data_IF_768954929573
#
_entry.id   IF_768954929573
#
_cell.length_a   1.000
_cell.length_b   1.000
_cell.length_c   1.000
_cell.angle_alpha   90.00
_cell.angle_beta   90.00
_cell.angle_gamma   90.00
#
_symmetry.space_group_name_H-M   'P 1'
#
loop_
_entity.id
_entity.type
_entity.pdbx_description
1 polymer ?
#
# COMPACT_ATOMS: atom_id res chain seq x y z
N UNK A 1 6.95 -16.84 -0.68
CA UNK A 1 5.96 -16.17 0.84
C UNK A 1 4.93 -16.23 0.96
N UNK A 2 4.39 -17.39 2.07
CA UNK A 2 2.96 -17.84 2.09
C UNK A 2 2.10 -16.61 2.72
N UNK A 3 2.34 -15.02 2.81
CA UNK A 3 2.44 -14.42 3.75
C UNK A 3 2.69 -14.15 4.90
N UNK A 4 2.50 -13.38 5.54
CA UNK A 4 3.19 -12.69 6.54
C UNK A 4 2.21 -12.30 7.94
N UNK A 5 2.48 -12.49 8.87
CA UNK A 5 1.38 -11.61 10.07
C UNK A 5 1.47 -10.23 10.74
N UNK A 6 0.65 -9.74 10.97
CA UNK A 6 0.45 -8.02 11.12
C UNK A 6 0.36 -8.25 12.34
N UNK A 7 1.72 -7.75 13.22
CA UNK A 7 1.55 -7.67 14.28
C UNK A 7 0.22 -6.43 15.29
N UNK A 8 -0.50 -5.41 14.08
CA UNK A 8 -1.36 -4.47 14.96
C UNK A 8 -2.12 -5.29 14.86
N UNK A 9 -2.86 -6.13 13.99
CA UNK A 9 -3.98 -7.77 13.99
C UNK A 9 -3.94 -8.39 14.93
N UNK A 10 -2.68 -8.85 15.32
CA UNK A 10 -2.39 -9.94 16.25
C UNK A 10 -3.17 -9.27 17.63
N UNK A 11 -2.21 -8.19 18.08
CA UNK A 11 -2.39 -7.36 19.07
C UNK A 11 -3.71 -7.12 19.43
N UNK A 12 -4.61 -6.46 18.48
CA UNK A 12 -5.93 -6.32 18.52
C UNK A 12 -6.92 -7.52 18.78
N UNK A 13 -6.22 -8.42 18.51
CA UNK A 13 -7.09 -10.14 18.92
C UNK A 13 -6.91 -10.70 20.00
N UNK A 14 -5.81 -10.27 20.38
CA UNK A 14 -5.40 -10.67 21.75
C UNK A 14 -5.34 -9.40 23.18
N UNK A 15 -6.34 -8.27 22.24
CA UNK A 15 -6.42 -7.04 23.50
C UNK A 15 -5.64 -6.62 23.95
N UNK A 16 -4.80 -6.61 23.03
CA UNK A 16 -3.05 -6.21 23.42
C UNK A 16 -2.38 -6.53 25.09
N UNK A 17 -3.22 -8.07 25.32
CA UNK A 17 -1.88 -8.52 26.08
C UNK A 17 -0.70 -9.18 26.25
N UNK A 18 0.47 -8.89 26.93
CA UNK A 18 1.93 -9.30 26.58
C UNK A 18 1.53 -11.05 26.15
N UNK A 19 2.43 -10.76 25.24
CA UNK A 19 2.70 -12.23 24.21
C UNK A 19 3.75 -13.04 25.20
N UNK A 20 3.05 -13.93 25.75
CA UNK A 20 4.48 -15.18 26.05
C UNK A 20 5.13 -16.16 24.84
N UNK A 21 4.26 -16.51 24.30
CA UNK A 21 4.78 -17.61 23.24
C UNK A 21 3.72 -17.46 21.57
N UNK A 22 4.50 -17.76 20.46
CA UNK A 22 3.53 -17.64 19.20
C UNK A 22 3.85 -18.92 18.38
N UNK A 23 3.02 -19.59 18.34
CA UNK A 23 3.35 -20.80 17.68
C UNK A 23 2.39 -20.96 15.93
N UNK A 24 3.07 -21.22 15.19
CA UNK A 24 3.06 -21.61 13.69
C UNK A 24 2.19 -23.01 12.99
N UNK A 25 1.29 -23.45 13.01
CA UNK A 25 0.73 -24.30 12.37
C UNK A 25 0.50 -24.61 10.89
N UNK A 26 1.27 -26.05 10.35
CA UNK A 26 0.91 -26.05 9.25
C UNK A 26 0.31 -26.05 8.55
N UNK A 27 -0.76 -25.59 9.25
CA UNK A 27 -2.39 -25.20 8.44
C UNK A 27 -2.67 -24.40 8.14
N UNK A 28 -0.91 -23.19 8.38
CA UNK A 28 -1.62 -22.05 8.19
C UNK A 28 -2.20 -21.22 9.00
N UNK A 29 -2.78 -22.02 10.52
CA UNK A 29 -2.22 -21.82 12.15
C UNK A 29 -1.75 -20.84 12.96
N UNK A 30 -2.48 -19.57 13.10
CA UNK A 30 -1.18 -18.80 14.16
C UNK A 30 -1.95 -19.12 15.71
N UNK A 31 -1.46 -19.46 16.77
CA UNK A 31 -1.45 -19.27 18.13
C UNK A 31 -0.79 -18.48 19.08
N UNK A 32 -1.66 -17.90 19.92
CA UNK A 32 -0.83 -16.86 20.86
C UNK A 32 -1.00 -17.35 22.14
N UNK A 33 0.09 -17.11 22.62
CA UNK A 33 -0.01 -17.44 24.18
C UNK A 33 0.12 -16.72 25.01
N UNK A 34 -1.25 -15.68 25.81
CA UNK A 34 -1.19 -14.62 27.08
C UNK A 34 -1.40 -15.29 28.05
N UNK A 35 -1.30 -14.47 29.21
CA UNK A 35 -1.67 -14.45 30.52
C UNK A 35 -3.05 -15.35 30.70
N UNK A 36 -4.01 -14.79 29.80
CA UNK A 36 -5.51 -15.01 29.95
C UNK A 36 -5.24 -16.37 29.29
N UNK A 37 -4.81 -17.22 28.50
CA UNK A 37 -4.65 -18.10 27.88
C UNK A 37 -4.12 -18.37 26.51
N UNK A 38 -4.63 -19.04 25.55
CA UNK A 38 -4.39 -19.30 23.69
C UNK A 38 -5.45 -19.00 22.87
N UNK A 39 -5.03 -17.85 22.46
CA UNK A 39 -5.83 -17.61 21.54
C UNK A 39 -5.70 -17.74 19.96
N UNK A 40 -6.08 -18.49 19.04
CA UNK A 40 -6.49 -19.14 17.55
C UNK A 40 -6.60 -18.40 16.73
N UNK A 41 -5.99 -18.03 15.97
CA UNK A 41 -6.02 -17.28 14.43
C UNK A 41 -5.72 -17.98 13.23
N UNK A 42 -6.60 -17.82 12.19
CA UNK A 42 -5.72 -18.37 10.79
C UNK A 42 -4.60 -17.05 10.21
N UNK A 43 -4.19 -17.00 9.66
CA UNK A 43 -2.92 -16.43 9.07
C UNK A 43 -3.55 -15.23 8.32
N UNK A 44 -4.62 -16.04 7.46
CA UNK A 44 -5.68 -14.77 6.56
C UNK A 44 -6.63 -14.06 7.27
N UNK A 45 -6.72 -14.20 8.98
CA UNK A 45 -7.79 -13.23 9.59
C UNK A 45 -6.50 -12.31 10.30
N UNK A 46 -4.97 -12.33 10.34
CA UNK A 46 -4.20 -11.32 11.11
C UNK A 46 -3.11 -10.90 9.74
N UNK A 47 -2.65 -11.84 8.86
CA UNK A 47 -1.80 -11.05 7.33
C UNK A 47 -2.64 -9.46 6.87
N UNK A 48 -1.42 -8.87 6.96
CA UNK A 48 -1.40 -7.43 6.34
C UNK A 48 -2.52 -7.77 4.68
N UNK A 49 -3.37 -6.61 5.03
CA UNK A 49 -4.06 -6.36 3.37
C UNK A 49 -3.60 -7.22 2.07
N UNK A 50 -1.95 -6.62 1.73
CA UNK A 50 -0.89 -6.45 0.81
C UNK A 50 -1.10 -8.41 0.28
N UNK A 51 -1.06 -8.92 1.67
CA UNK A 51 -1.24 -10.37 1.30
C UNK A 51 -2.20 -10.87 0.83
N UNK A 52 -3.82 -10.55 0.92
CA UNK A 52 -4.63 -10.82 0.12
C UNK A 52 -4.83 -10.74 -1.08
N UNK A 53 -4.08 -9.58 -1.96
CA UNK A 53 -3.63 -10.01 -3.17
C UNK A 53 -2.64 -9.88 -4.16
N UNK A 54 -1.60 -10.47 -3.37
CA UNK A 54 -0.23 -10.25 -3.82
C UNK A 54 -0.09 -11.31 -4.58
N UNK A 55 0.11 -10.79 -6.03
CA UNK A 55 0.47 -11.58 -7.61
C UNK A 55 1.94 -12.42 -7.25
N UNK A 56 2.79 -12.03 -6.35
CA UNK A 56 4.38 -12.17 -6.65
C UNK A 56 4.90 -12.47 -4.98
N UNK A 57 4.17 -13.64 -4.73
CA UNK A 57 4.88 -14.21 -3.64
C UNK A 57 6.31 -14.83 -3.31
N UNK A 58 6.78 -14.77 -5.08
CA UNK A 58 8.34 -15.36 -4.87
C UNK A 58 9.33 -13.49 -5.68
N UNK A 59 10.02 -13.08 -5.11
CA UNK A 59 11.01 -11.72 -5.58
C UNK A 59 10.92 -12.01 -7.59
N UNK A 60 10.73 -11.44 -7.90
CA UNK A 60 10.85 -11.13 -9.28
C UNK A 60 12.38 -11.51 -9.67
N UNK A 61 13.03 -10.54 -9.25
CA UNK A 61 14.61 -10.33 -8.74
C UNK A 61 15.09 -11.08 -7.59
N UNK A 62 16.18 -11.66 -7.84
CA UNK A 62 17.24 -12.12 -6.33
C UNK A 62 18.31 -12.71 -6.82
N UNK A 63 19.32 -12.15 -5.96
CA UNK A 63 20.77 -13.33 -6.28
C UNK A 63 20.63 -14.44 -5.08
N UNK A 64 19.89 -14.38 -4.01
CA UNK A 64 19.56 -15.55 -3.29
C UNK A 64 18.39 -15.39 -2.80
N UNK A 65 17.83 -16.55 -3.01
CA UNK A 65 15.99 -17.07 -2.56
C UNK A 65 16.09 -18.37 -1.51
N UNK A 66 15.78 -18.01 0.16
CA UNK A 66 15.39 -18.60 1.04
C UNK A 66 14.87 -19.41 0.87
N UNK A 67 14.84 -20.50 0.84
CA UNK A 67 13.71 -22.00 0.50
C UNK A 67 13.34 -21.54 -1.21
N UNK A 68 12.04 -22.81 -1.75
CA UNK A 68 11.75 -23.05 -3.25
C UNK A 68 10.83 -21.99 -3.37
N UNK A 69 10.72 -21.52 -4.89
CA UNK A 69 9.98 -20.56 -5.15
C UNK A 69 8.53 -21.22 -5.36
N UNK A 70 7.73 -20.26 -5.35
CA UNK A 70 6.31 -20.81 -5.16
C UNK A 70 5.33 -19.54 -6.06
N UNK A 71 4.43 -20.58 -6.49
CA UNK A 71 3.59 -19.74 -7.79
C UNK A 71 2.34 -19.00 -7.00
N UNK A 72 1.86 -18.09 -7.40
CA UNK A 72 1.04 -17.03 -7.27
C UNK A 72 -0.45 -17.86 -7.08
N UNK A 73 -0.88 -17.70 -5.84
CA UNK A 73 -2.28 -18.72 -5.43
C UNK A 73 -3.43 -17.45 -5.90
N UNK A 74 -2.95 -16.80 -5.91
CA UNK A 74 -3.97 -15.38 -6.32
C UNK A 74 -4.59 -15.28 -7.74
N UNK A 75 -5.27 -14.98 -8.05
CA UNK A 75 -6.24 -14.43 -8.70
C UNK A 75 -5.76 -13.17 -9.50
N UNK A 76 -5.41 -13.05 -10.64
CA UNK A 76 -4.98 -11.56 -11.23
C UNK A 76 -5.93 -10.93 -10.87
N UNK A 77 -7.47 -11.12 -11.29
CA UNK A 77 -8.44 -10.00 -11.39
C UNK A 77 -8.53 -9.79 -10.09
N UNK A 78 -8.32 -10.64 -9.25
CA UNK A 78 -8.80 -10.00 -7.45
C UNK A 78 -7.19 -8.76 -7.21
N UNK A 79 -6.37 -8.84 -8.06
CA UNK A 79 -5.32 -7.90 -7.43
C UNK A 79 -6.05 -6.18 -7.68
N UNK A 80 -7.04 -5.95 -7.91
CA UNK A 80 -7.50 -4.36 -7.58
C UNK A 80 -8.95 -4.58 -7.02
N UNK A 81 -9.45 -5.93 -6.46
CA UNK A 81 -11.11 -5.48 -6.10
C UNK A 81 -11.65 -5.09 -5.38
N UNK A 82 -10.96 -4.73 -4.09
CA UNK A 82 -10.98 -3.96 -3.13
C UNK A 82 -10.91 -2.11 -3.69
N UNK A 83 -10.09 -1.93 -4.96
CA UNK A 83 -10.01 -0.56 -5.36
C UNK A 83 -11.27 -0.27 -6.07
N UNK A 84 -11.71 -1.15 -7.55
CA UNK A 84 -13.16 -1.36 -7.80
C UNK A 84 -14.07 -1.26 -6.76
N UNK A 85 -14.46 -2.17 -6.00
CA UNK A 85 -15.72 -2.18 -4.94
C UNK A 85 -15.75 -0.50 -4.30
N UNK A 86 -13.99 0.24 -4.14
CA UNK A 86 -14.30 1.53 -3.73
C UNK A 86 -14.69 2.42 -4.84
N UNK A 87 -14.59 2.35 -5.95
CA UNK A 87 -15.02 3.19 -6.89
C UNK A 87 -16.75 3.08 -7.63
N UNK A 88 -17.07 2.07 -6.99
CA UNK A 88 -18.66 2.06 -7.20
C UNK A 88 -18.91 3.16 -6.10
N UNK A 89 -18.64 3.31 -5.45
CA UNK A 89 -18.96 4.83 -4.47
C UNK A 89 -19.33 6.26 -5.33
N UNK A 90 -20.34 6.79 -5.24
CA UNK A 90 -20.07 8.47 -5.39
C UNK A 90 -18.48 9.45 -5.13
N UNK A 91 -18.44 10.05 -5.80
CA UNK A 91 -17.14 11.28 -5.53
C UNK A 91 -17.39 11.71 -4.21
N UNK A 92 -18.51 12.18 -3.84
CA UNK A 92 -19.15 12.92 -2.97
C UNK A 92 -18.53 11.80 -1.47
N UNK A 93 -19.02 10.25 -1.84
CA UNK A 93 -18.63 8.87 -0.47
C UNK A 93 -17.22 9.24 -0.51
N UNK A 94 -16.42 8.82 -1.61
CA UNK A 94 -15.02 8.79 -1.69
C UNK A 94 -14.31 9.61 -0.95
N UNK A 95 -14.51 11.06 -1.50
CA UNK A 95 -13.74 12.67 -1.24
C UNK A 95 -14.44 12.39 0.53
N UNK A 96 -15.64 11.86 1.00
CA UNK A 96 -15.93 11.87 2.31
C UNK A 96 -14.95 10.99 3.41
N UNK A 97 -14.96 9.58 2.69
CA UNK A 97 -14.28 8.65 3.20
C UNK A 97 -12.29 8.95 3.20
N UNK A 98 -12.19 9.65 2.31
CA UNK A 98 -10.42 10.21 2.43
C UNK A 98 -10.46 11.34 3.36
N UNK A 99 -11.17 12.14 3.60
CA UNK A 99 -11.66 13.63 4.28
C UNK A 99 -11.26 12.94 6.38
N UNK A 100 -12.12 11.66 6.14
CA UNK A 100 -12.05 10.96 7.55
C UNK A 100 -10.59 10.19 8.07
N UNK A 101 -10.08 9.44 7.06
CA UNK A 101 -9.08 8.73 7.00
C UNK A 101 -7.74 9.80 7.47
N UNK A 102 -7.59 11.32 6.76
CA UNK A 102 -6.71 12.06 6.61
C UNK A 102 -7.00 12.53 7.63
N UNK A 103 -8.00 13.01 8.43
CA UNK A 103 -8.28 14.09 9.53
C UNK A 103 -7.31 13.68 10.23
N UNK A 104 -6.99 12.16 10.72
CA UNK A 104 -6.48 11.57 11.76
C UNK A 104 -5.15 11.25 11.84
N UNK A 105 -4.93 11.84 10.20
CA UNK A 105 -3.04 11.82 10.08
C UNK A 105 -2.42 12.76 10.88
N UNK A 106 -1.29 12.56 11.72
CA UNK A 106 -0.66 13.53 12.83
C UNK A 106 0.84 14.11 11.59
N UNK A 107 0.92 13.74 10.27
CA UNK A 107 1.95 14.04 9.88
C UNK A 107 3.43 13.58 10.21
N UNK A 108 3.46 12.17 11.27
CA UNK A 108 4.61 12.23 11.68
C UNK A 108 5.85 10.96 10.26
N UNK A 109 4.77 11.42 9.59
CA UNK A 109 5.66 11.10 8.16
C UNK A 109 6.09 9.63 8.18
N UNK A 110 6.03 8.49 8.92
CA UNK A 110 6.36 7.17 8.59
C UNK A 110 5.86 6.49 7.75
N UNK A 111 4.88 6.89 7.15
CA UNK A 111 4.91 6.28 5.64
C UNK A 111 5.18 6.48 4.82
N UNK A 112 5.89 7.79 4.81
CA UNK A 112 6.84 8.06 4.02
C UNK A 112 8.32 8.07 4.11
N UNK A 113 9.08 7.92 5.19
CA UNK A 113 10.19 7.52 5.60
C UNK A 113 10.36 5.78 5.60
N UNK A 114 9.69 5.06 5.42
CA UNK A 114 9.13 3.15 5.14
C UNK A 114 9.64 3.32 3.36
N UNK A 115 8.89 3.80 2.42
CA UNK A 115 8.99 3.93 1.57
C UNK A 115 10.29 3.79 0.69
N UNK A 116 10.20 2.63 -0.07
CA UNK A 116 11.85 2.56 -0.94
C UNK A 116 12.05 3.64 -1.73
N UNK A 117 10.74 4.02 -2.25
CA UNK A 117 10.46 4.78 -3.64
C UNK A 117 10.94 6.18 -3.35
N UNK A 118 10.95 6.61 -1.83
CA UNK A 118 10.91 7.86 -1.94
C UNK A 118 12.56 8.39 -1.30
N UNK A 119 12.47 8.83 -3.15
CA UNK A 119 14.43 8.74 -3.18
C UNK A 119 14.08 10.41 -2.65
N UNK A 120 13.53 11.64 -2.73
CA UNK A 120 14.26 12.98 -2.63
C UNK A 120 14.30 13.38 -1.47
N UNK A 121 15.26 12.81 -0.58
CA UNK A 121 15.00 13.10 0.59
C UNK A 121 15.68 14.32 1.20
N UNK A 122 16.29 15.52 0.57
CA UNK A 122 16.69 16.65 0.67
C UNK A 122 15.33 17.73 -0.09
N UNK A 123 14.31 16.88 -0.56
CA UNK A 123 13.61 18.02 -1.17
C UNK A 123 12.28 17.47 -1.32
N UNK A 124 12.10 16.78 -0.67
CA UNK A 124 10.69 16.02 -0.21
C UNK A 124 9.59 17.35 -0.24
N UNK A 125 8.54 17.58 -0.88
CA UNK A 125 7.56 18.65 -0.31
C UNK A 125 7.08 18.36 0.84
N UNK A 126 7.36 17.59 2.04
CA UNK A 126 6.51 17.72 3.25
C UNK A 126 8.07 18.71 4.13
N UNK A 127 8.64 18.95 3.33
CA UNK A 127 10.22 19.32 4.34
C UNK A 127 10.75 20.83 3.48
N UNK A 128 10.44 21.23 2.02
CA UNK A 128 10.90 21.47 1.32
C UNK A 128 10.09 23.04 1.68
N UNK A 129 10.87 24.21 1.92
CA UNK A 129 10.68 25.17 2.03
C UNK A 129 10.07 26.41 0.31
N UNK A 130 11.07 25.53 -0.39
CA UNK A 130 11.23 26.44 -2.06
C UNK A 130 11.25 25.45 -2.92
N UNK A 131 10.41 25.18 -3.60
CA UNK A 131 9.15 26.15 -3.55
C UNK A 131 8.05 25.51 -2.49
N UNK A 132 7.23 25.74 -1.59
CA UNK A 132 6.44 26.14 -0.48
C UNK A 132 5.35 25.21 -0.73
N UNK A 133 5.58 23.62 -1.13
CA UNK A 133 4.26 22.82 -2.03
C UNK A 133 3.44 22.59 -0.80
N UNK A 134 3.38 22.80 0.83
CA UNK A 134 2.44 22.22 1.91
C UNK A 134 2.99 23.25 3.08
N UNK A 135 2.17 23.54 3.60
CA UNK A 135 2.81 24.31 4.85
C UNK A 135 2.52 23.61 6.24
N UNK A 136 3.20 23.73 7.53
CA UNK A 136 3.33 23.00 8.54
C UNK A 136 2.36 22.98 9.22
N UNK A 137 1.11 23.51 8.75
CA UNK A 137 -0.24 23.28 9.53
C UNK A 137 -0.57 21.41 9.30
N UNK A 138 -1.00 21.03 10.48
CA UNK A 138 -1.58 19.64 10.43
C UNK A 138 -3.31 20.15 10.20
N UNK A 139 -3.71 20.70 9.59
CA UNK A 139 -5.15 20.64 9.13
C UNK A 139 -5.31 19.86 7.74
N UNK A 140 -6.80 19.27 7.49
CA UNK A 140 -7.16 18.46 6.73
C UNK A 140 -6.76 18.76 5.12
N UNK A 141 -6.67 20.39 4.75
CA UNK A 141 -6.40 20.76 3.56
C UNK A 141 -4.81 20.29 2.93
N UNK A 142 -4.31 20.56 3.99
CA UNK A 142 -2.62 20.38 3.54
C UNK A 142 -2.30 18.95 4.51
N UNK A 143 -3.06 17.94 4.96
CA UNK A 143 -2.94 16.64 4.77
C UNK A 143 -3.02 16.16 3.56
N UNK A 144 -4.36 16.32 3.08
CA UNK A 144 -5.12 15.64 1.60
C UNK A 144 -3.84 16.26 1.22
N UNK A 145 -3.21 17.36 0.63
CA UNK A 145 -2.47 17.81 -0.15
C UNK A 145 -0.71 17.00 -0.32
N UNK A 146 -0.24 16.72 0.65
CA UNK A 146 0.54 16.11 1.30
C UNK A 146 0.12 14.44 0.65
N UNK A 147 -0.73 13.92 0.75
CA UNK A 147 -1.40 12.48 0.52
C UNK A 147 -1.49 12.52 -0.87
N UNK A 148 -1.89 13.09 -1.83
CA UNK A 148 -2.21 13.85 -3.35
C UNK A 148 -1.13 13.39 -3.85
N UNK A 149 0.15 14.30 -3.52
CA UNK A 149 1.06 15.10 -4.28
C UNK A 149 2.19 13.85 -4.07
N UNK A 150 2.21 13.10 -2.92
CA UNK A 150 3.26 11.81 -2.76
C UNK A 150 2.70 10.59 -2.93
N UNK A 151 0.84 10.67 -3.69
CA UNK A 151 1.14 9.49 -4.70
C UNK A 151 0.98 9.03 -5.91
N UNK A 152 1.02 11.10 -6.34
CA UNK A 152 1.41 10.72 -7.96
C UNK A 152 2.92 11.26 -8.13
N UNK A 153 3.75 11.28 -7.20
CA UNK A 153 5.74 11.02 -7.05
C UNK A 153 5.81 9.62 -7.35
N UNK A 154 4.78 9.03 -6.77
CA UNK A 154 4.68 7.39 -6.93
C UNK A 154 4.02 6.60 -7.90
N UNK A 155 3.23 7.36 -8.46
CA UNK A 155 2.69 6.43 -9.77
C UNK A 155 3.83 6.19 -11.09
N UNK A 156 3.54 5.24 -11.50
CA UNK A 156 4.28 4.01 -11.94
C UNK A 156 5.33 3.45 -11.16
N UNK A 157 5.79 3.93 -9.97
CA UNK A 157 6.76 3.21 -9.26
C UNK A 157 6.46 2.32 -8.02
N UNK A 158 4.94 2.58 -7.57
CA UNK A 158 4.74 2.34 -6.34
C UNK A 158 4.54 0.56 -6.67
N UNK A 159 5.28 -0.47 -5.62
CA UNK A 159 5.30 -1.60 -6.22
C UNK A 159 4.28 -2.40 -5.17
N UNK A 160 3.30 -1.96 -4.44
CA UNK A 160 2.11 -2.44 -3.53
C UNK A 160 3.11 -2.86 -2.16
N UNK A 161 4.09 -2.75 -1.65
CA UNK A 161 4.36 -3.06 -0.73
C UNK A 161 4.01 -3.10 1.13
N UNK A 162 3.12 -2.48 0.63
CA UNK A 162 2.01 -2.06 2.13
C UNK A 162 2.55 -1.51 3.19
N UNK A 163 4.26 -1.19 3.12
CA UNK A 163 5.19 -0.78 4.11
C UNK A 163 4.23 0.38 4.65
N UNK A 164 3.60 1.72 4.12
CA UNK A 164 3.02 2.46 4.26
C UNK A 164 1.72 2.42 4.92
N UNK A 165 1.49 1.16 5.38
CA UNK A 165 0.22 1.14 6.10
C UNK A 165 0.84 0.63 7.36
N UNK A 166 1.78 -0.53 7.25
CA UNK A 166 2.39 -1.06 8.26
C UNK A 166 2.79 -0.06 9.38
N UNK A 167 3.59 0.60 9.16
CA UNK A 167 3.97 1.52 9.75
C UNK A 167 3.26 3.21 10.18
N UNK A 168 2.03 2.95 9.74
CA UNK A 168 1.41 3.86 9.83
C UNK A 168 0.52 3.85 11.34
N UNK A 169 1.05 5.01 12.53
CA UNK A 169 0.35 4.71 13.71
C UNK A 169 -1.09 4.82 13.79
N UNK A 170 -1.58 5.28 13.24
CA UNK A 170 -3.45 6.32 12.82
C UNK A 170 -3.59 4.91 12.52
N UNK A 171 -3.61 3.78 11.60
CA UNK A 171 -4.02 2.78 10.64
C UNK A 171 -4.52 3.11 9.33
N UNK A 172 -4.37 4.28 8.74
CA UNK A 172 -4.69 4.74 7.71
C UNK A 172 -4.29 3.97 6.29
N UNK A 173 -4.79 3.71 5.95
CA UNK A 173 -4.74 2.86 4.40
C UNK A 173 -4.24 3.51 3.19
N UNK A 174 -2.38 4.07 3.31
CA UNK A 174 -2.18 5.00 2.74
C UNK A 174 -1.95 4.28 1.12
N UNK A 175 -1.90 2.99 1.37
CA UNK A 175 -1.73 1.95 0.08
C UNK A 175 -2.50 2.13 -0.23
N UNK A 176 -4.14 2.18 -0.57
CA UNK A 176 -5.43 1.91 -1.23
C UNK A 176 -4.85 2.83 -2.22
N UNK A 177 -5.11 4.26 -2.27
CA UNK A 177 -4.66 5.10 -2.30
C UNK A 177 -3.63 5.13 -3.62
N UNK A 178 -2.26 4.20 -3.61
CA UNK A 178 -1.23 4.19 -4.23
C UNK A 178 -1.48 2.76 -5.72
N UNK A 179 -2.48 1.81 -4.71
CA UNK A 179 -3.16 0.57 -5.96
C UNK A 179 -4.24 1.24 -6.85
N UNK A 180 -4.60 2.18 -6.77
CA UNK A 180 -5.66 2.53 -7.32
C UNK A 180 -5.11 3.72 -8.48
N UNK A 181 -3.92 4.01 -8.19
CA UNK A 181 -3.00 5.01 -8.84
C UNK A 181 -2.18 3.46 -10.01
N UNK A 182 -1.84 2.92 -9.46
CA UNK A 182 -1.38 0.89 -10.44
C UNK A 182 -2.30 0.83 -11.10
N UNK A 183 -3.78 0.88 -10.68
CA UNK A 183 -5.11 0.01 -11.59
C UNK A 183 -5.11 0.82 -12.59
N UNK A 184 -4.77 2.42 -12.60
CA UNK A 184 -4.80 3.26 -13.60
C UNK A 184 -3.65 3.16 -14.44
N UNK A 185 -2.41 3.11 -13.58
CA UNK A 185 -1.28 2.78 -14.20
C UNK A 185 -1.42 1.33 -15.59
N UNK A 186 -2.19 0.31 -15.50
CA UNK A 186 -2.19 -1.24 -15.86
C UNK A 186 -3.39 -0.44 -16.77
N UNK A 187 -4.73 0.29 -16.29
CA UNK A 187 -5.57 0.52 -17.34
C UNK A 187 -5.18 0.98 -18.38
N UNK A 188 -4.66 2.30 -18.28
CA UNK A 188 -4.33 3.11 -19.42
C UNK A 188 -2.92 3.51 -20.33
N UNK A 189 -1.56 2.40 -19.35
CA UNK A 189 -0.90 2.11 -20.12
C UNK A 189 0.14 0.99 -20.27
N UNK A 190 -1.08 -0.42 -19.45
CA UNK A 190 -0.84 -1.64 -19.45
C UNK A 190 0.83 -2.01 -18.60
N UNK A 191 0.83 -0.92 -18.08
CA UNK A 191 2.23 -0.59 -17.30
C UNK A 191 1.80 -1.49 -15.30
N UNK A 192 3.08 -1.97 -15.45
CA UNK A 192 2.71 -2.74 -14.03
C UNK A 192 4.22 -2.45 -13.28
N UNK A 193 4.35 -1.78 -11.97
CA UNK A 193 5.48 -1.32 -11.46
C UNK A 193 6.22 -2.28 -10.74
N UNK A 194 7.47 -2.86 -11.46
CA UNK A 194 8.42 -3.05 -10.83
C UNK A 194 8.49 -4.72 -11.05
N UNK A 195 8.12 -4.98 -11.92
CA UNK A 195 7.52 -6.38 -12.89
C UNK A 195 8.68 -6.46 -14.07
N UNK A 196 8.42 -5.92 -14.96
CA UNK A 196 9.61 -6.01 -15.89
C UNK A 196 10.76 -5.32 -15.95
N UNK A 197 11.95 -5.11 -15.72
CA UNK A 197 12.93 -4.59 -15.52
C UNK A 197 13.11 -3.67 -17.07
N UNK A 198 12.86 -4.31 -18.28
CA UNK A 198 12.90 -3.37 -19.34
C UNK A 198 11.82 -2.39 -19.72
N UNK A 199 11.11 -2.49 -18.76
CA UNK A 199 9.86 -1.45 -19.13
C UNK A 199 10.36 0.24 -18.67
N UNK A 200 10.10 0.79 -19.45
CA UNK A 200 10.11 2.19 -19.03
C UNK A 200 9.47 3.06 -18.32
N UNK A 201 8.88 3.41 -16.97
CA UNK A 201 7.73 3.71 -17.02
C UNK A 201 6.56 5.08 -17.37
N UNK A 202 5.64 4.90 -17.37
CA UNK A 202 4.94 5.92 -18.65
C UNK A 202 4.98 7.57 -18.55
N UNK A 203 5.51 7.92 -17.67
CA UNK A 203 5.51 9.46 -16.70
C UNK A 203 7.28 9.65 -17.45
N UNK A 204 7.85 8.43 -17.49
CA UNK A 204 9.38 9.16 -18.14
C UNK A 204 9.22 8.76 -20.17
N UNK A 205 8.23 8.55 -20.51
CA UNK A 205 8.02 8.31 -22.25
C UNK A 205 6.81 9.23 -22.72
N UNK A 206 7.14 9.54 -23.86
CA UNK A 206 6.69 10.10 -24.66
C UNK A 206 5.56 9.75 -26.02
N UNK A 207 4.11 9.50 -25.94
CA UNK A 207 3.83 8.90 -26.90
C UNK A 207 3.00 10.07 -27.85
N UNK A 208 2.49 10.83 -28.64
CA UNK A 208 1.71 11.55 -29.62
C UNK A 208 0.99 10.98 -29.48
N UNK A 209 0.16 9.97 -29.68
CA UNK A 209 -1.19 9.29 -29.40
C UNK A 209 -1.66 8.47 -28.14
N UNK A 210 -2.49 8.87 -27.20
CA UNK A 210 -2.59 8.10 -25.92
C UNK A 210 -3.88 7.08 -26.37
N UNK A 211 -3.47 5.51 -26.60
CA UNK A 211 -4.61 4.42 -27.15
C UNK A 211 -5.01 4.37 -26.48
N UNK A 212 -5.17 4.51 -25.11
CA UNK A 212 -6.61 4.52 -23.99
C UNK A 212 -7.07 5.67 -23.24
N UNK A 213 -6.77 6.61 -23.80
CA UNK A 213 -7.38 7.94 -23.42
C UNK A 213 -7.67 8.85 -24.24
N UNK A 214 -9.46 8.28 -24.42
CA UNK A 214 -10.20 9.31 -24.88
C UNK A 214 -10.00 11.21 -25.11
N UNK A 215 -9.65 11.94 -25.94
CA UNK A 215 -9.22 12.81 -25.66
C UNK A 215 -10.50 13.46 -25.46
N UNK A 216 -11.26 14.17 -24.17
CA UNK A 216 -12.65 14.94 -24.57
C UNK A 216 -12.50 15.42 -25.71
N UNK A 217 -13.54 15.77 -26.39
CA UNK A 217 -14.08 17.00 -27.52
C UNK A 217 -14.06 18.55 -26.49
N UNK A 218 -13.02 19.04 -26.97
CA UNK A 218 -12.64 20.49 -26.44
C UNK A 218 -14.27 21.43 -27.37
#
# INVERSE_FOLDING_TARGET
>A
CTGVVSVKKVLEKVKHEPIEEVKFGEDGTVTVKTLSGDTRMTLSEVAPDKCATCLYPTPVVYDHLAGEPIKPDKAPESAFKDVEEFETKSLEERKAYWEREFDRCIRCYACRNACPMCVCQDSCIAESREPHWVSQKANLTEKMMFHMIHALHLAGRCVECGECDRVCPMGIPVSKLKKKINSDMKALYGYEPGVKQEDTPPMYTFSVEEKNIEEHKL
#
